data_IF_754963088975
#
_entry.id   IF_754963088975
#
_cell.length_a   1.000
_cell.length_b   1.000
_cell.length_c   1.000
_cell.angle_alpha   90.00
_cell.angle_beta   90.00
_cell.angle_gamma   90.00
#
_symmetry.space_group_name_H-M   'P 1'
#
loop_
_entity.id
_entity.type
_entity.pdbx_description
1 polymer ?
#
# COMPACT_ATOMS: atom_id res chain seq x y z
N UNK A 1 -12.81 18.94 19.59
CA UNK A 1 -11.84 19.37 18.78
C UNK A 1 -10.99 20.41 18.48
N UNK A 2 -9.77 19.79 18.65
CA UNK A 2 -8.34 20.25 18.60
C UNK A 2 -8.06 20.53 17.25
N UNK A 3 -7.30 21.67 16.83
CA UNK A 3 -7.26 22.52 15.74
C UNK A 3 -5.76 21.98 14.98
N UNK A 4 -5.40 21.74 14.25
CA UNK A 4 -4.14 22.17 13.26
C UNK A 4 -3.02 20.80 13.16
N UNK A 5 -3.56 19.56 13.82
CA UNK A 5 -2.28 18.98 13.53
C UNK A 5 -3.11 17.69 12.04
N UNK A 6 -2.04 17.80 10.63
CA UNK A 6 -2.00 17.53 10.00
C UNK A 6 -2.39 15.51 9.92
N UNK A 7 -3.53 14.98 9.38
CA UNK A 7 -3.60 13.38 10.05
C UNK A 7 -2.46 12.78 9.24
N UNK A 8 -1.80 12.26 10.41
CA UNK A 8 -0.60 11.44 9.47
C UNK A 8 -1.36 10.35 9.50
N UNK A 9 -1.37 10.27 8.02
CA UNK A 9 -1.78 8.92 7.29
C UNK A 9 -0.41 8.28 6.81
N UNK A 10 -0.28 6.87 7.83
CA UNK A 10 1.22 6.02 7.48
C UNK A 10 0.36 5.36 6.40
N UNK A 11 1.19 5.59 4.94
CA UNK A 11 0.60 4.58 4.01
C UNK A 11 1.98 4.74 3.42
N UNK A 12 3.04 3.82 4.04
CA UNK A 12 4.29 3.51 3.71
C UNK A 12 4.10 2.28 3.39
N UNK A 13 4.82 1.73 1.88
CA UNK A 13 4.61 0.87 1.76
C UNK A 13 6.41 0.42 1.47
N UNK A 14 7.07 -0.37 2.41
CA UNK A 14 8.33 -0.78 2.23
C UNK A 14 8.50 -2.26 1.25
N UNK A 15 9.73 -2.09 0.61
CA UNK A 15 10.36 -3.17 -0.18
C UNK A 15 11.63 -3.28 -0.71
N UNK A 16 12.15 -4.56 -0.84
CA UNK A 16 13.43 -4.81 -1.21
C UNK A 16 13.94 -4.73 -3.02
N UNK A 17 14.37 -4.15 -3.54
CA UNK A 17 14.88 -4.42 -5.07
C UNK A 17 15.41 -5.80 -5.16
N UNK A 18 15.79 -6.46 -6.43
CA UNK A 18 16.90 -7.43 -6.83
C UNK A 18 18.54 -7.52 -6.22
N UNK A 19 18.69 -6.30 -5.84
CA UNK A 19 20.11 -5.30 -5.30
C UNK A 19 19.91 -6.16 -3.73
N UNK A 20 18.76 -5.87 -2.89
CA UNK A 20 18.98 -5.95 -1.68
C UNK A 20 18.51 -4.98 -1.12
N UNK A 21 19.02 -3.60 -1.89
CA UNK A 21 18.39 -1.98 -1.41
C UNK A 21 16.70 -2.20 -0.81
N UNK A 22 17.17 -1.58 0.22
CA UNK A 22 15.39 -1.02 0.90
C UNK A 22 14.82 0.15 0.43
N UNK A 23 13.70 0.50 -0.30
CA UNK A 23 13.07 1.34 -0.51
C UNK A 23 11.87 1.58 -0.14
N UNK A 24 11.20 2.58 0.04
CA UNK A 24 9.81 3.02 0.31
C UNK A 24 8.89 3.56 -0.98
N UNK A 25 7.95 3.44 -0.82
CA UNK A 25 6.79 4.54 -1.45
C UNK A 25 6.27 5.05 -0.61
N UNK A 26 6.25 6.41 -0.36
CA UNK A 26 5.08 7.38 0.68
C UNK A 26 4.02 7.31 -0.77
N UNK A 27 3.04 6.57 0.18
CA UNK A 27 1.73 7.00 -0.69
C UNK A 27 0.81 8.35 0.06
N UNK A 28 1.24 8.80 1.36
CA UNK A 28 0.39 10.28 1.24
C UNK A 28 0.85 11.12 0.43
N UNK A 29 2.31 10.66 -0.17
CA UNK A 29 2.77 12.16 -1.18
C UNK A 29 2.03 12.49 -2.21
N UNK A 30 1.77 13.97 -2.77
CA UNK A 30 0.86 14.40 -3.42
C UNK A 30 2.00 14.45 -4.87
N UNK A 31 1.34 13.94 -6.05
CA UNK A 31 1.65 13.94 -7.11
C UNK A 31 0.88 15.24 -7.86
N UNK A 32 2.14 15.85 -8.75
CA UNK A 32 1.60 17.19 -9.43
C UNK A 32 0.88 16.41 -10.87
N UNK A 33 1.38 15.15 -10.94
CA UNK A 33 0.82 14.37 -12.46
C UNK A 33 -0.35 13.81 -12.43
N UNK A 34 -0.85 13.65 -11.21
CA UNK A 34 -2.27 13.71 -10.97
C UNK A 34 -3.02 14.37 -9.92
N UNK A 35 -3.32 15.83 -10.65
CA UNK A 35 -3.74 16.74 -9.87
C UNK A 35 -5.46 16.59 -8.95
N UNK A 36 -6.06 15.84 -9.99
CA UNK A 36 -7.66 15.72 -9.70
C UNK A 36 -7.63 14.50 -8.79
N UNK A 37 -6.70 13.40 -7.89
CA UNK A 37 -6.34 12.89 -7.29
C UNK A 37 -6.00 13.54 -5.89
N UNK A 38 -6.30 14.70 -5.91
CA UNK A 38 -5.44 15.26 -4.58
C UNK A 38 -6.06 15.01 -3.27
N UNK A 39 -7.34 14.94 -3.42
CA UNK A 39 -8.46 14.37 -2.22
C UNK A 39 -8.75 12.99 -2.05
N UNK A 40 -8.28 12.13 -2.81
CA UNK A 40 -7.95 11.00 -2.68
C UNK A 40 -6.76 9.97 -2.88
N UNK A 41 -6.15 10.40 -1.65
CA UNK A 41 -4.84 9.80 -1.58
C UNK A 41 -4.40 8.14 -2.50
N UNK A 42 -3.80 8.47 -3.67
CA UNK A 42 -4.20 8.27 -4.96
C UNK A 42 -4.52 6.85 -5.06
N UNK A 43 -5.38 6.52 -5.90
CA UNK A 43 -6.74 5.26 -4.81
C UNK A 43 -6.05 3.58 -5.39
N UNK A 44 -4.97 3.99 -5.56
CA UNK A 44 -4.06 2.60 -5.49
C UNK A 44 -3.75 2.31 -3.86
N UNK A 45 -3.76 3.51 -2.98
CA UNK A 45 -3.24 2.94 -1.67
C UNK A 45 -4.69 3.15 -0.68
N UNK A 46 -5.95 3.21 -1.19
CA UNK A 46 -7.12 2.86 -0.66
C UNK A 46 -7.41 1.55 -0.40
N UNK A 47 -6.58 0.50 -0.78
CA UNK A 47 -6.55 -0.77 -1.24
C UNK A 47 -6.76 -1.72 0.25
N UNK A 48 -7.28 -2.18 0.78
CA UNK A 48 -7.54 -2.64 2.07
C UNK A 48 -6.83 -3.95 2.03
N UNK A 49 -6.60 -4.03 3.68
CA UNK A 49 -5.85 -5.61 3.86
C UNK A 49 -6.62 -6.59 3.81
N UNK A 50 -6.06 -7.63 3.57
CA UNK A 50 -6.51 -9.13 3.60
C UNK A 50 -5.72 -9.86 3.86
N UNK A 51 -5.26 -10.80 4.95
CA UNK A 51 -4.47 -12.26 4.73
C UNK A 51 -4.87 -13.16 4.22
N UNK A 52 -6.05 -13.71 4.43
CA UNK A 52 -7.03 -15.01 4.08
C UNK A 52 -7.23 -14.87 2.68
N UNK A 53 -7.89 -13.53 2.56
CA UNK A 53 -8.78 -13.03 1.31
C UNK A 53 -8.37 -12.37 0.06
N UNK A 54 -7.27 -11.83 0.28
CA UNK A 54 -5.97 -10.97 -0.39
C UNK A 54 -6.70 -11.77 -2.08
N UNK A 55 -6.78 -10.76 -2.93
CA UNK A 55 -7.04 -11.10 -4.40
C UNK A 55 -5.66 -10.58 -5.64
N UNK A 56 -4.84 -9.49 -4.49
CA UNK A 56 -3.93 -8.89 -5.18
C UNK A 56 -2.70 -9.30 -4.39
N UNK A 57 -1.68 -9.21 -5.08
CA UNK A 57 -0.19 -9.16 -4.88
C UNK A 57 0.74 -8.25 -5.11
N UNK A 58 1.22 -7.55 -4.19
CA UNK A 58 2.81 -6.81 -5.37
C UNK A 58 3.77 -7.28 -5.59
N UNK A 59 4.43 -6.74 -6.64
CA UNK A 59 6.00 -7.26 -7.10
C UNK A 59 6.54 -5.91 -7.51
N UNK A 60 7.90 -6.29 -7.39
CA UNK A 60 8.98 -5.38 -7.54
C UNK A 60 9.18 -5.52 -9.09
N UNK A 61 9.35 -4.53 -10.03
CA UNK A 61 9.77 -4.37 -11.50
C UNK A 61 10.94 -3.34 -11.50
N UNK A 62 11.35 -3.10 -12.39
CA UNK A 62 12.14 -1.96 -12.93
C UNK A 62 11.73 -1.45 -13.80
N UNK A 63 10.99 -0.29 -14.15
CA UNK A 63 10.82 0.25 -15.54
C UNK A 63 11.90 2.26 -15.00
N UNK A 64 12.34 1.99 -16.45
CA UNK A 64 12.93 2.86 -17.06
C UNK A 64 14.10 3.46 -15.40
N UNK A 65 14.65 2.55 -14.82
CA UNK A 65 15.85 1.88 -14.26
C UNK A 65 15.29 2.39 -12.63
N UNK A 66 13.66 2.91 -12.84
CA UNK A 66 13.40 3.08 -11.46
C UNK A 66 12.73 1.38 -11.11
N UNK A 67 12.90 1.11 -9.49
CA UNK A 67 11.88 0.43 -9.45
C UNK A 67 10.74 0.96 -8.77
N UNK A 68 9.68 -0.20 -9.56
CA UNK A 68 8.58 0.14 -9.32
C UNK A 68 7.71 -1.38 -8.70
N UNK A 69 6.40 -0.61 -7.87
CA UNK A 69 5.66 -1.68 -7.40
C UNK A 69 4.25 -1.83 -8.06
N UNK A 70 3.92 -3.24 -8.63
CA UNK A 70 2.77 -3.19 -9.41
C UNK A 70 2.39 -4.62 -8.39
N UNK A 71 0.90 -4.03 -8.64
CA UNK A 71 -0.29 -4.81 -7.74
C UNK A 71 -1.04 -5.84 -8.73
N UNK A 72 -0.23 -7.50 -8.66
CA UNK A 72 -1.23 -8.39 -9.86
C UNK A 72 -2.10 -8.95 -8.90
N UNK A 73 -3.38 -9.04 -10.18
CA UNK A 73 -4.29 -10.30 -9.74
C UNK A 73 -3.56 -11.19 -9.01
N UNK A 74 -4.06 -12.36 -8.64
CA UNK A 74 -3.80 -13.74 -7.79
C UNK A 74 -4.82 -14.72 -8.72
N UNK A 75 -6.07 -14.30 -8.79
CA UNK A 75 -7.27 -14.99 -9.20
C UNK A 75 -8.07 -13.97 -10.12
N UNK A 76 -9.11 -14.32 -11.04
CA UNK A 76 -10.14 -13.87 -11.63
C UNK A 76 -10.62 -13.10 -10.71
N UNK A 77 -11.20 -11.72 -10.83
CA UNK A 77 -12.12 -10.82 -10.04
C UNK A 77 -12.70 -10.27 -10.51
N UNK A 78 -14.00 -10.06 -9.52
CA UNK A 78 -15.43 -9.89 -10.07
C UNK A 78 -15.57 -8.91 -10.06
N UNK A 79 -16.66 -8.19 -11.55
CA UNK A 79 -17.13 -6.98 -10.80
C UNK A 79 -17.42 -6.49 -9.81
N UNK A 80 -17.41 -5.22 -9.04
CA UNK A 80 -17.38 -4.58 -7.78
C UNK A 80 -17.35 -5.71 -6.59
N UNK A 81 -16.16 -6.97 -7.02
CA UNK A 81 -15.10 -6.85 -6.06
C UNK A 81 -13.89 -6.39 -5.27
N UNK A 82 -14.37 -6.46 -4.18
CA UNK A 82 -12.98 -5.57 -3.21
C UNK A 82 -11.91 -5.54 -3.33
N UNK A 83 -10.87 -4.62 -3.90
CA UNK A 83 -9.49 -5.00 -3.87
C UNK A 83 -8.87 -5.47 -2.61
N UNK A 84 -8.23 -6.22 -2.26
CA UNK A 84 -7.40 -6.44 -0.87
C UNK A 84 -5.90 -7.27 -1.37
N UNK A 85 -4.81 -6.75 -0.77
CA UNK A 85 -3.59 -7.46 -0.21
C UNK A 85 -3.22 -7.72 0.76
N UNK A 86 -2.21 -8.65 1.30
CA UNK A 86 -1.56 -9.08 2.75
C UNK A 86 -0.72 -7.74 2.55
N UNK A 87 -0.49 -6.76 3.65
CA UNK A 87 0.29 -6.11 3.73
C UNK A 87 1.30 -5.83 4.38
N UNK A 88 1.79 -7.61 4.70
CA UNK A 88 3.11 -8.10 4.99
C UNK A 88 3.68 -7.58 6.71
N UNK A 89 2.74 -6.54 6.86
CA UNK A 89 3.12 -6.19 8.31
C UNK A 89 2.41 -7.24 9.73
N UNK A 90 3.02 -7.81 10.79
CA UNK A 90 2.22 -8.68 11.82
C UNK A 90 1.75 -8.07 13.34
N UNK A 91 3.27 -6.76 13.44
CA UNK A 91 3.04 -6.25 14.86
C UNK A 91 3.05 -4.66 14.21
N UNK A 92 2.70 -4.16 15.43
CA UNK A 92 2.70 -2.79 15.83
C UNK A 92 4.18 -2.22 15.86
N UNK A 93 4.76 -1.30 16.09
CA UNK A 93 5.91 -0.55 16.67
C UNK A 93 6.25 -1.07 17.95
N UNK A 94 5.41 -1.70 19.13
CA UNK A 94 5.33 -1.49 20.03
C UNK A 94 5.78 -3.08 20.28
N UNK A 95 5.69 -3.88 19.10
CA UNK A 95 5.80 -5.15 18.86
C UNK A 95 4.61 -6.20 19.11
N UNK A 96 3.70 -5.57 19.52
CA UNK A 96 2.38 -6.33 19.90
C UNK A 96 1.39 -6.53 18.58
N UNK A 97 1.03 -7.92 17.97
CA UNK A 97 -0.30 -8.09 17.58
C UNK A 97 -1.31 -7.10 17.32
N UNK A 98 -1.40 -6.48 15.95
CA UNK A 98 -2.45 -5.77 15.26
C UNK A 98 -3.56 -6.46 15.09
N UNK A 99 -4.18 -6.83 15.73
CA UNK A 99 -5.62 -7.47 15.50
C UNK A 99 -6.13 -7.37 14.32
N UNK A 100 -6.42 -6.15 13.46
CA UNK A 100 -6.85 -6.13 12.00
C UNK A 100 -6.45 -6.72 10.65
N UNK A 101 -4.95 -6.91 11.42
CA UNK A 101 -3.94 -7.18 10.58
C UNK A 101 -3.93 -9.23 10.46
N UNK A 102 -4.36 -9.47 11.19
CA UNK A 102 -4.74 -10.98 11.13
C UNK A 102 -6.20 -11.23 10.76
N UNK A 103 -6.59 -10.55 9.53
CA UNK A 103 -7.93 -11.07 9.02
C UNK A 103 -7.34 -11.07 7.62
#
# INVERSE_FOLDING_TARGET
MKNGEPRQTNYMFFFRVPSGRKWCIDGAMFCGCHPLYEFLATPRWCINHSRKDFNLKPYVYTLDDKPVVLLKAVFDIKEKEELLFDYGVRKGEDGEPIEWLNW
#
